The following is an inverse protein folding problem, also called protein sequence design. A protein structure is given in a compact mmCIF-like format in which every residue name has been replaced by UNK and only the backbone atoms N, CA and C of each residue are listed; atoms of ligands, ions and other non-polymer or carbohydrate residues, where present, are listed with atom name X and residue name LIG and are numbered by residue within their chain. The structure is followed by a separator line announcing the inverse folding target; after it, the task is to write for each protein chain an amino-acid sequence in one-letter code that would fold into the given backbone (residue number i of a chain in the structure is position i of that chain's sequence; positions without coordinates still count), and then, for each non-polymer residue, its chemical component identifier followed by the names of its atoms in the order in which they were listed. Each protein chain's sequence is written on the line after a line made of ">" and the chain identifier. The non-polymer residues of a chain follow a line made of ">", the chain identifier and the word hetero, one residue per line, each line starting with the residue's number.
data_IF_732766305400
#
_entry.id   IF_732766305400
#
_cell.length_a   1.000
_cell.length_b   1.000
_cell.length_c   1.000
_cell.angle_alpha   90.00
_cell.angle_beta   90.00
_cell.angle_gamma   90.00
#
_symmetry.space_group_name_H-M   'P 1'
#
loop_
_entity.id
_entity.type
_entity.pdbx_description
1 polymer ?
#
# COMPACT_ATOMS: atom_id res chain seq x y z
N UNK A 1 -18.37 50.79 -41.28
CA UNK A 1 -17.62 50.42 -39.97
C UNK A 1 -17.85 49.11 -39.66
N UNK A 2 -17.01 47.86 -39.74
CA UNK A 2 -16.88 46.87 -39.87
C UNK A 2 -16.66 46.36 -38.27
N UNK A 3 -17.50 46.16 -37.62
CA UNK A 3 -17.37 45.67 -36.51
C UNK A 3 -16.35 43.83 -36.01
N UNK A 4 -15.54 44.13 -35.71
CA UNK A 4 -14.82 43.13 -35.76
C UNK A 4 -14.84 41.99 -33.96
N UNK A 5 -15.28 41.12 -34.01
CA UNK A 5 -15.60 40.26 -33.02
C UNK A 5 -13.98 39.67 -32.63
N UNK A 6 -13.48 40.08 -31.22
CA UNK A 6 -12.52 39.40 -30.49
C UNK A 6 -13.02 38.26 -30.46
N UNK A 7 -12.27 37.26 -31.03
CA UNK A 7 -12.03 35.64 -30.66
C UNK A 7 -11.24 35.53 -29.85
N UNK A 8 -11.73 35.36 -28.22
CA UNK A 8 -11.31 34.47 -27.46
C UNK A 8 -10.89 33.35 -27.05
N UNK A 9 -9.91 32.37 -28.16
CA UNK A 9 -9.81 31.43 -28.15
C UNK A 9 -8.71 30.66 -28.02
N UNK A 10 -7.65 31.32 -26.99
CA UNK A 10 -6.68 31.35 -26.32
C UNK A 10 -6.70 31.19 -25.24
N UNK A 11 -7.54 31.31 -24.17
CA UNK A 11 -7.39 30.98 -22.61
C UNK A 11 -7.77 29.66 -21.95
N UNK A 12 -8.65 29.12 -22.86
CA UNK A 12 -9.24 27.98 -22.66
C UNK A 12 -8.56 26.87 -22.83
N UNK A 13 -7.88 26.50 -23.44
CA UNK A 13 -7.02 25.41 -23.95
C UNK A 13 -5.46 25.08 -23.38
N UNK A 14 -4.81 26.45 -22.94
CA UNK A 14 -3.47 26.42 -22.16
C UNK A 14 -4.41 25.62 -20.52
N UNK A 15 -5.54 26.30 -19.81
CA UNK A 15 -5.94 25.72 -18.60
C UNK A 15 -6.25 24.49 -18.69
N UNK A 16 -6.85 24.07 -19.52
CA UNK A 16 -7.43 22.97 -19.76
C UNK A 16 -5.92 21.53 -19.61
N UNK A 17 -4.97 22.48 -20.87
CA UNK A 17 -3.96 21.38 -20.90
C UNK A 17 -3.07 21.32 -19.22
N UNK A 18 -3.27 21.97 -18.69
CA UNK A 18 -2.81 22.48 -17.25
C UNK A 18 -3.21 21.41 -16.11
N UNK A 19 -4.78 21.72 -16.22
CA UNK A 19 -5.84 20.87 -15.27
C UNK A 19 -5.35 19.22 -15.41
N UNK A 20 -5.82 18.66 -16.63
CA UNK A 20 -4.91 17.49 -17.05
C UNK A 20 -3.67 16.87 -16.83
N UNK A 21 -2.67 17.68 -17.17
CA UNK A 21 -0.97 17.13 -16.97
C UNK A 21 -1.28 17.17 -15.23
N UNK A 22 -1.76 17.85 -14.26
CA UNK A 22 -1.73 18.10 -13.13
C UNK A 22 -2.86 16.43 -12.33
N UNK A 23 -4.19 16.21 -13.27
CA UNK A 23 -4.51 14.92 -12.81
C UNK A 23 -4.05 13.69 -13.18
N UNK A 24 -2.84 13.94 -14.58
CA UNK A 24 -2.30 12.57 -14.01
C UNK A 24 -0.88 12.52 -13.86
N UNK A 25 -0.37 13.63 -13.09
CA UNK A 25 0.51 13.43 -12.11
C UNK A 25 0.10 13.11 -10.71
N UNK A 26 -1.13 13.68 -10.28
CA UNK A 26 -1.74 12.97 -9.01
C UNK A 26 -2.14 11.49 -8.99
N UNK A 27 -2.66 10.95 -10.19
CA UNK A 27 -3.07 9.95 -10.67
C UNK A 27 -1.75 8.76 -10.58
N UNK A 28 -0.59 8.93 -11.04
CA UNK A 28 0.60 8.30 -11.29
C UNK A 28 1.47 8.46 -9.54
N UNK A 29 1.19 9.50 -9.05
CA UNK A 29 1.47 9.41 -7.16
C UNK A 29 1.22 8.53 -6.63
N UNK A 30 -0.71 8.64 -6.84
CA UNK A 30 -1.64 7.93 -6.27
C UNK A 30 -1.49 6.40 -6.60
N UNK A 31 -1.20 6.34 -7.92
CA UNK A 31 -0.91 4.58 -8.27
C UNK A 31 0.07 3.56 -7.85
N UNK A 32 0.87 4.71 -7.10
CA UNK A 32 2.25 4.09 -6.16
C UNK A 32 2.57 3.06 -5.10
N UNK A 33 1.08 4.25 -4.32
CA UNK A 33 0.70 3.62 -3.29
C UNK A 33 0.73 2.33 -3.00
N UNK A 34 0.37 1.25 -3.79
CA UNK A 34 0.29 0.24 -3.51
C UNK A 34 1.82 -0.34 -3.15
N UNK A 35 2.40 0.20 -4.03
CA UNK A 35 4.57 -0.71 -4.22
C UNK A 35 4.84 -0.05 -3.10
N UNK A 36 4.39 0.95 -2.71
CA UNK A 36 5.45 1.80 -1.34
C UNK A 36 4.62 0.97 0.14
N UNK A 37 3.61 0.62 0.25
CA UNK A 37 2.97 -0.56 1.07
C UNK A 37 3.14 -2.00 1.13
N UNK A 38 4.24 -2.49 0.49
CA UNK A 38 4.31 -3.73 0.27
C UNK A 38 4.32 -4.86 1.51
N UNK A 39 4.74 -4.15 3.01
CA UNK A 39 4.61 -4.88 4.11
C UNK A 39 3.76 -4.48 4.61
N UNK A 40 2.56 -3.81 4.35
CA UNK A 40 1.43 -3.52 5.13
C UNK A 40 0.60 -4.55 4.73
N UNK A 41 1.18 -5.07 3.09
CA UNK A 41 0.42 -6.56 2.68
C UNK A 41 0.66 -7.63 3.15
N UNK A 42 2.32 -8.07 3.70
CA UNK A 42 2.56 -8.65 4.75
C UNK A 42 2.44 -8.82 6.03
N UNK A 43 2.28 -7.96 6.93
CA UNK A 43 1.25 -7.73 8.12
C UNK A 43 0.35 -8.08 7.91
N UNK A 44 -0.66 -7.52 7.01
CA UNK A 44 -1.86 -7.85 6.69
C UNK A 44 -2.43 -9.93 6.53
N UNK A 45 -1.35 -10.09 6.38
CA UNK A 45 -1.58 -11.93 6.38
C UNK A 45 -0.62 -12.51 7.67
N UNK A 46 -0.48 -11.81 8.56
CA UNK A 46 0.05 -12.01 9.80
C UNK A 46 -1.06 -12.39 10.75
N UNK A 47 -1.15 -13.10 11.52
CA UNK A 47 -2.15 -13.47 12.98
C UNK A 47 -1.07 -13.48 13.87
N UNK A 48 -1.53 -12.65 15.28
CA UNK A 48 -0.88 -12.10 16.05
C UNK A 48 -1.07 -13.01 17.23
N UNK A 49 -2.25 -13.98 17.58
CA UNK A 49 -2.35 -14.66 18.54
C UNK A 49 -1.11 -16.11 18.37
N UNK A 50 -1.20 -15.89 16.48
CA UNK A 50 -0.51 -17.31 16.05
C UNK A 50 1.09 -16.62 16.61
N UNK A 51 1.50 -15.68 16.35
CA UNK A 51 2.89 -15.37 16.08
C UNK A 51 3.39 -15.05 17.55
N UNK A 52 2.61 -14.54 18.78
CA UNK A 52 2.50 -14.55 20.32
C UNK A 52 2.19 -16.08 21.06
N UNK A 53 1.45 -16.91 20.31
CA UNK A 53 2.05 -18.61 20.67
C UNK A 53 2.89 -19.12 20.07
N UNK A 54 3.80 -19.02 19.01
CA UNK A 54 4.63 -19.26 18.66
C UNK A 54 6.08 -18.68 19.61
N UNK A 55 5.60 -17.48 19.70
CA UNK A 55 7.09 -17.30 20.83
C UNK A 55 7.00 -18.01 21.95
N UNK A 56 5.86 -17.98 22.46
CA UNK A 56 5.89 -18.73 23.92
C UNK A 56 6.16 -20.17 23.68
N UNK A 57 5.30 -20.67 22.69
CA UNK A 57 6.09 -22.55 22.15
C UNK A 57 7.52 -22.69 22.31
N UNK A 58 8.42 -21.34 21.88
CA UNK A 58 10.03 -21.19 21.46
C UNK A 58 10.24 -21.46 23.00
N UNK A 59 9.60 -20.79 23.88
CA UNK A 59 10.01 -20.25 25.26
C UNK A 59 10.05 -21.22 26.48
N UNK A 60 8.75 -22.01 25.89
CA UNK A 60 8.57 -23.07 26.75
C UNK A 60 9.21 -24.48 26.36
N UNK A 61 9.38 -24.50 25.15
CA UNK A 61 10.07 -25.47 24.05
C UNK A 61 11.93 -25.97 25.12
N UNK A 62 12.08 -24.69 25.11
CA UNK A 62 14.24 -24.01 25.50
C UNK A 62 13.74 -24.83 27.51
N UNK A 63 13.09 -24.07 27.56
CA UNK A 63 12.80 -24.69 29.19
C UNK A 63 12.54 -26.06 29.48
N UNK A 64 11.82 -26.96 28.65
CA UNK A 64 11.27 -28.27 28.99
C UNK A 64 12.92 -29.05 28.35
N UNK A 65 13.61 -28.45 27.69
CA UNK A 65 15.01 -29.40 27.06
C UNK A 65 15.95 -28.53 28.39
N UNK A 66 16.01 -27.71 28.89
CA UNK A 66 16.96 -27.30 30.03
C UNK A 66 16.25 -28.27 31.14
N UNK A 67 15.20 -28.41 31.51
CA UNK A 67 14.55 -29.83 32.24
C UNK A 67 15.25 -31.33 31.92
N UNK A 68 15.46 -31.66 31.19
CA UNK A 68 15.35 -32.89 30.45
C UNK A 68 16.90 -33.09 30.70
N UNK A 69 18.08 -31.69 30.43
CA UNK A 69 19.26 -31.76 30.55
C UNK A 69 19.90 -31.95 31.94
N UNK A 70 19.31 -31.07 32.53
CA UNK A 70 19.09 -31.29 34.04
C UNK A 70 19.17 -32.95 34.52
N UNK A 71 18.19 -33.27 34.27
CA UNK A 71 18.01 -34.60 34.97
C UNK A 71 18.69 -36.17 34.40
N UNK A 72 19.46 -35.69 33.38
CA UNK A 72 20.31 -35.98 33.00
C UNK A 72 21.82 -36.25 33.06
N UNK A 73 22.30 -34.93 33.89
CA UNK A 73 23.63 -34.18 34.60
C UNK A 73 24.52 -35.27 35.17
N UNK A 74 23.64 -36.38 36.17
CA UNK A 74 24.00 -37.33 37.08
C UNK A 74 24.93 -38.50 35.94
N UNK A 75 24.29 -38.79 35.18
CA UNK A 75 24.93 -39.90 34.23
C UNK A 75 26.38 -39.05 33.79
N UNK A 76 27.60 -40.33 33.99
CA UNK A 76 28.25 -40.18 33.65
C UNK A 76 28.33 -40.62 31.61
N UNK A 77 27.39 -41.18 31.49
CA UNK A 77 27.46 -41.54 30.18
C UNK A 77 27.13 -40.50 28.99
N UNK A 78 26.28 -39.79 29.90
CA UNK A 78 25.54 -38.49 29.14
C UNK A 78 26.59 -37.16 28.80
N UNK A 79 27.69 -37.11 29.45
CA UNK A 79 28.31 -35.97 29.86
C UNK A 79 28.49 -34.88 28.48
N UNK A 80 29.04 -35.93 27.16
CA UNK A 80 28.94 -35.06 26.26
C UNK A 80 27.68 -34.35 25.84
N UNK A 81 26.61 -34.95 25.50
CA UNK A 81 25.42 -35.03 25.56
C UNK A 81 24.96 -33.47 26.49
N UNK A 82 25.27 -33.51 27.41
CA UNK A 82 24.68 -32.29 28.76
C UNK A 82 26.11 -31.21 28.02
N UNK A 83 26.53 -31.28 28.00
CA UNK A 83 27.40 -30.24 27.37
C UNK A 83 27.09 -29.66 26.38
N UNK A 84 27.20 -30.35 25.56
CA UNK A 84 26.54 -29.83 23.63
C UNK A 84 25.44 -28.88 24.12
N UNK A 85 24.42 -29.69 24.93
CA UNK A 85 22.84 -29.41 25.26
C UNK A 85 22.90 -27.67 25.97
N UNK A 86 23.80 -27.68 26.75
CA UNK A 86 24.07 -26.02 27.62
C UNK A 86 24.88 -25.56 26.91
N UNK A 87 25.53 -25.80 25.83
CA UNK A 87 26.09 -24.49 25.26
C UNK A 87 24.59 -24.19 23.93
N UNK A 88 23.99 -25.51 23.40
CA UNK A 88 23.03 -24.58 22.47
C UNK A 88 21.66 -24.51 23.59
N UNK A 89 21.34 -24.10 24.76
CA UNK A 89 20.16 -23.97 25.74
C UNK A 89 21.07 -22.30 26.08
N UNK A 90 22.46 -21.85 26.42
CA UNK A 90 22.59 -20.54 26.46
C UNK A 90 22.70 -19.90 24.94
N UNK A 91 22.50 -20.32 23.79
CA UNK A 91 22.58 -19.53 22.49
C UNK A 91 21.46 -19.15 22.44
N UNK A 92 20.26 -20.20 22.55
CA UNK A 92 18.84 -20.10 22.17
C UNK A 92 18.11 -19.40 23.29
N UNK A 93 18.37 -19.62 24.43
CA UNK A 93 17.79 -18.24 25.38
C UNK A 93 18.19 -16.92 25.21
N UNK A 94 19.19 -16.65 24.67
CA UNK A 94 19.49 -15.46 24.33
C UNK A 94 18.71 -14.96 23.29
N UNK A 95 18.80 -15.66 22.29
CA UNK A 95 18.12 -15.31 20.72
C UNK A 95 16.22 -15.12 21.38
N UNK A 96 16.08 -16.27 21.96
CA UNK A 96 14.88 -15.82 22.49
C UNK A 96 14.12 -14.84 23.50
N UNK A 97 14.97 -14.11 24.00
CA UNK A 97 14.86 -13.46 24.76
C UNK A 97 14.62 -12.06 23.80
N UNK A 98 15.67 -11.73 22.94
CA UNK A 98 15.91 -11.02 21.48
C UNK A 98 14.50 -10.85 20.80
N UNK A 99 13.66 -12.24 20.36
CA UNK A 99 12.58 -12.19 19.98
C UNK A 99 10.93 -11.55 20.35
N UNK A 100 11.27 -11.89 21.82
CA UNK A 100 10.40 -11.77 22.94
C UNK A 100 10.05 -10.08 22.54
N UNK A 101 11.22 -9.23 22.48
CA UNK A 101 11.52 -7.89 22.98
C UNK A 101 11.34 -7.50 21.73
N UNK A 102 11.50 -8.02 20.77
CA UNK A 102 11.34 -7.19 19.37
C UNK A 102 9.99 -7.68 19.11
N UNK A 103 9.03 -8.62 19.53
CA UNK A 103 7.65 -8.90 19.78
C UNK A 103 6.96 -7.67 20.27
N UNK A 104 7.26 -7.71 21.51
CA UNK A 104 6.67 -6.47 22.73
C UNK A 104 6.90 -5.15 21.60
N UNK A 105 8.19 -5.16 21.43
CA UNK A 105 8.13 -3.30 20.17
C UNK A 105 7.28 -3.49 19.46
N UNK A 106 7.19 -4.15 18.57
CA UNK A 106 6.63 -4.75 17.38
C UNK A 106 5.05 -3.78 17.89
N UNK A 107 4.52 -4.98 18.74
CA UNK A 107 3.28 -4.84 19.16
C UNK A 107 2.85 -3.62 19.84
N UNK A 108 3.82 -2.77 20.60
CA UNK A 108 3.56 -1.40 21.51
C UNK A 108 3.58 -0.46 19.96
N UNK A 109 4.40 -0.80 18.59
CA UNK A 109 4.28 0.50 17.55
C UNK A 109 2.59 0.22 16.87
N UNK A 110 2.66 -1.09 16.53
CA UNK A 110 1.19 -1.40 15.99
C UNK A 110 0.04 -0.80 17.41
N UNK A 111 -0.05 -0.69 18.29
CA UNK A 111 -0.96 0.07 19.47
C UNK A 111 -0.88 1.66 18.91
N UNK A 112 0.36 1.71 19.07
CA UNK A 112 0.38 3.67 18.13
C UNK A 112 -0.02 3.86 17.31
N UNK A 113 0.43 3.33 16.37
CA UNK A 113 -0.44 3.47 14.62
C UNK A 113 -1.71 3.19 14.83
N UNK A 114 -2.60 2.21 15.20
CA UNK A 114 -4.11 1.81 15.67
C UNK A 114 -4.66 3.26 16.50
N UNK A 115 -3.67 3.65 17.33
CA UNK A 115 -4.13 5.01 17.73
C UNK A 115 -3.91 6.44 17.54
N UNK A 116 -2.87 6.44 16.56
CA UNK A 116 -3.69 7.68 15.68
C UNK A 116 -4.54 7.64 14.31
N UNK A 117 -5.02 6.61 14.26
CA UNK A 117 -6.30 6.25 13.40
C UNK A 117 -7.63 6.35 13.52
N UNK A 118 -7.48 5.93 15.23
CA UNK A 118 -8.95 5.29 15.70
C UNK A 118 -9.23 6.17 17.11
N UNK A 119 -7.80 6.21 17.44
CA UNK A 119 -8.58 6.95 19.03
C UNK A 119 -8.32 6.27 19.88
N UNK A 120 -9.58 5.79 20.43
CA UNK A 120 -9.92 4.93 21.71
C UNK A 120 -9.44 3.66 21.09
N UNK A 121 -8.49 2.88 21.45
CA UNK A 121 -7.91 1.88 20.91
C UNK A 121 -8.54 0.75 21.34
N UNK A 122 -9.76 0.76 22.72
CA UNK A 122 -10.37 -0.66 23.11
C UNK A 122 -11.02 -1.62 22.44
N UNK A 123 -11.62 -1.11 21.66
CA UNK A 123 -12.03 -1.96 20.42
C UNK A 123 -11.68 -2.80 19.73
N UNK A 124 -9.99 -2.69 19.50
CA UNK A 124 -9.09 -2.97 18.60
C UNK A 124 -8.19 -3.87 19.19
N UNK A 125 -7.94 -3.78 20.67
CA UNK A 125 -6.76 -4.68 21.00
C UNK A 125 -7.03 -5.96 21.16
N UNK A 126 -8.09 -6.59 20.88
CA UNK A 126 -8.35 -7.79 20.21
C UNK A 126 -8.33 -8.41 19.31
N UNK A 127 -7.78 -7.77 17.80
CA UNK A 127 -7.14 -7.72 16.94
C UNK A 127 -6.35 -6.95 16.22
N UNK A 128 -4.86 -6.91 16.91
CA UNK A 128 -3.86 -6.04 16.80
C UNK A 128 -3.06 -5.58 15.16
N UNK A 129 -3.57 -6.37 14.62
CA UNK A 129 -3.13 -6.55 12.85
C UNK A 129 -3.92 -5.98 12.51
N UNK A 130 -5.35 -5.51 12.60
CA UNK A 130 -6.60 -5.69 11.98
C UNK A 130 -6.35 -4.46 10.91
N UNK A 131 -5.74 -3.70 11.37
CA UNK A 131 -5.11 -2.21 11.03
C UNK A 131 -4.46 -2.26 9.46
N UNK A 132 -3.65 -3.21 9.27
CA UNK A 132 -3.11 -3.97 8.13
C UNK A 132 -3.90 -4.49 7.12
N UNK A 133 -5.23 -4.84 7.97
CA UNK A 133 -5.83 -5.52 7.19
C UNK A 133 -7.07 -4.30 6.28
N UNK A 134 -7.44 -3.21 6.71
CA UNK A 134 -8.02 -1.96 6.05
C UNK A 134 -7.23 -1.30 5.21
N UNK A 135 -5.90 -1.71 5.74
CA UNK A 135 -4.67 -0.55 4.63
C UNK A 135 -4.80 -1.50 3.35
N UNK A 136 -4.69 -2.70 3.19
CA UNK A 136 -4.63 -3.49 2.34
C UNK A 136 -6.04 -3.66 1.57
N UNK A 137 -6.85 -3.76 2.20
CA UNK A 137 -7.95 -4.06 1.41
C UNK A 137 -8.56 -2.49 0.67
N UNK A 138 -7.88 -1.43 1.96
CA UNK A 138 -8.55 0.15 0.84
C UNK A 138 -7.43 0.14 -0.47
N UNK A 139 -6.01 -0.49 -0.45
CA UNK A 139 -5.35 -0.29 -1.19
C UNK A 139 -5.18 -0.94 -2.62
N UNK A 140 -6.70 -2.18 -2.03
CA UNK A 140 -6.89 -2.91 -3.59
C UNK A 140 -8.04 -2.55 -4.18
N UNK A 141 -8.79 -1.55 -3.56
CA UNK A 141 -9.91 -0.91 -4.26
C UNK A 141 -9.00 0.44 -4.75
N UNK A 142 -8.24 1.01 -4.08
CA UNK A 142 -7.58 2.09 -4.78
C UNK A 142 -7.14 1.89 -6.46
N UNK A 143 -6.23 0.65 -6.62
CA UNK A 143 -5.57 0.27 -7.08
C UNK A 143 -6.43 0.13 -8.38
N UNK A 144 -8.01 -0.34 -8.47
CA UNK A 144 -8.44 -0.72 -9.30
C UNK A 144 -9.53 0.51 -10.04
N UNK A 145 -9.44 1.42 -8.68
CA UNK A 145 -10.21 3.10 -9.58
C UNK A 145 -8.61 3.82 -10.25
N UNK A 146 -7.90 3.67 -9.65
CA UNK A 146 -6.22 4.21 -10.08
C UNK A 146 -6.57 3.69 -12.03
N UNK A 147 -6.60 2.56 -12.01
CA UNK A 147 -6.51 1.49 -13.83
C UNK A 147 -7.90 2.76 -14.22
N UNK A 148 -8.63 3.05 -13.85
CA UNK A 148 -10.87 2.94 -14.18
C UNK A 148 -9.92 4.28 -14.34
N UNK A 149 -9.64 5.21 -13.84
CA UNK A 149 -9.25 6.96 -14.00
C UNK A 149 -7.96 6.92 -14.82
N UNK A 150 -7.35 6.37 -15.23
CA UNK A 150 -6.42 6.03 -16.32
C UNK A 150 -7.01 5.79 -17.42
N UNK A 151 -7.88 4.99 -17.80
CA UNK A 151 -8.78 4.82 -19.11
C UNK A 151 -9.59 5.40 -19.41
N UNK A 152 -10.42 6.14 -18.16
CA UNK A 152 -11.48 7.55 -18.81
C UNK A 152 -10.08 8.77 -19.25
N UNK A 153 -9.43 9.03 -18.12
CA UNK A 153 -8.28 10.04 -18.57
C UNK A 153 -7.51 9.93 -20.29
N UNK A 154 -7.49 8.71 -20.41
CA UNK A 154 -6.90 8.58 -21.80
C UNK A 154 -7.95 8.51 -23.03
N UNK A 155 -9.23 7.79 -22.79
CA UNK A 155 -10.04 8.40 -23.92
C UNK A 155 -10.58 9.77 -23.92
N UNK A 156 -10.75 10.48 -22.91
CA UNK A 156 -10.76 11.75 -23.03
C UNK A 156 -10.00 12.43 -23.80
N UNK A 157 -8.51 12.52 -23.63
CA UNK A 157 -7.32 12.96 -24.60
C UNK A 157 -7.77 12.32 -26.04
N UNK A 158 -8.06 11.24 -26.44
CA UNK A 158 -8.22 10.83 -27.67
C UNK A 158 -9.18 11.78 -28.44
N UNK A 159 -10.33 11.64 -27.64
CA UNK A 159 -11.88 12.53 -28.17
C UNK A 159 -11.60 13.67 -28.25
N UNK A 160 -10.57 14.49 -27.54
CA UNK A 160 -10.27 15.93 -27.64
C UNK A 160 -9.57 16.13 -28.66
N UNK A 161 -8.24 15.24 -28.93
CA UNK A 161 -7.62 15.51 -30.29
C UNK A 161 -8.50 15.36 -31.75
N UNK A 162 -9.22 14.79 -31.43
CA UNK A 162 -9.90 14.43 -32.65
C UNK A 162 -11.23 15.36 -33.17
N UNK A 163 -11.11 16.59 -32.64
CA UNK A 163 -11.89 17.75 -33.08
C UNK A 163 -11.95 17.87 -35.16
N UNK A 164 -12.77 16.92 -35.37
CA UNK A 164 -12.88 16.91 -36.87
C UNK A 164 -13.10 18.61 -37.44
N UNK A 165 -12.38 18.80 -38.10
CA UNK A 165 -11.94 20.31 -38.79
C UNK A 165 -13.59 20.36 -39.50
N UNK A 166 -14.56 21.18 -39.26
CA UNK A 166 -15.52 21.52 -39.89
C UNK A 166 -15.41 21.65 -41.18
N UNK A 167 -15.70 20.99 -42.38
CA UNK A 167 -15.56 21.45 -43.56
C UNK A 167 -16.30 22.18 -43.71
N UNK A 168 -15.80 23.33 -44.52
CA UNK A 168 -16.32 24.78 -45.28
C UNK A 168 -16.54 24.24 -46.50
N UNK A 169 -17.92 24.47 -46.52
CA UNK A 169 -18.85 23.94 -48.16
C UNK A 169 -18.15 25.18 -48.68
N UNK A 170 -17.82 24.87 -50.27
CA UNK A 170 -17.65 25.78 -51.24
C UNK A 170 -18.21 26.28 -52.17
N UNK A 171 -19.91 26.03 -52.22
CA UNK A 171 -21.17 25.83 -52.93
C UNK A 171 -21.76 27.28 -52.61
N UNK A 172 -21.19 28.64 -52.81
CA UNK A 172 -22.29 29.55 -52.91
C UNK A 172 -21.92 30.24 -54.14
N UNK A 173 -22.56 29.16 -55.71
CA UNK A 173 -22.77 29.82 -57.26
C UNK A 173 -23.28 31.09 -57.27
N UNK A 174 -22.75 32.50 -56.99
CA UNK A 174 -23.18 33.68 -57.68
C UNK A 174 -23.64 33.57 -58.85
N UNK A 175 -24.63 33.10 -59.28
CA UNK A 175 -24.99 33.27 -60.85
C UNK A 175 -25.91 34.88 -60.98
N UNK A 176 -25.34 36.02 -61.20
CA UNK A 176 -25.32 37.21 -62.83
C UNK A 176 -26.59 36.90 -62.67
N UNK A 177 -26.84 38.35 -63.20
CA UNK A 177 -27.16 39.39 -64.27
C UNK A 177 -26.46 40.41 -64.11
N UNK A 178 -25.91 41.06 -65.46
CA UNK A 178 -26.37 42.07 -66.15
C UNK A 178 -27.41 42.75 -67.03
N UNK A 179 -27.07 44.18 -67.05
CA UNK A 179 -28.13 44.72 -67.95
C UNK A 179 -29.92 45.53 -67.43
N UNK A 180 -29.23 47.32 -67.73
CA UNK A 180 -28.96 47.78 -68.71
C UNK A 180 -28.74 48.95 -68.22
#
# INVERSE_FOLDING_TARGET
>A
IRSEGARLSGVSDSTFSNETKCRKLGLQVVSGLSSELTNVKKAAAMDSDVLSGDVLKLSKGIGNISEVVRLNEADESSRKFCESMNSFIKVADEEIIKIQAQESVALSLVKEITEYFHGNTAKEEAHPFRIFMVVRDFLTILDRVCKEVGMINERTIVSSAHKFPVPVNPTLQQYTSSSV
#
